data_IF_784489532691
#
_entry.id   IF_784489532691
#
_cell.length_a   1.000
_cell.length_b   1.000
_cell.length_c   1.000
_cell.angle_alpha   90.00
_cell.angle_beta   90.00
_cell.angle_gamma   90.00
#
_symmetry.space_group_name_H-M   'P 1'
#
loop_
_entity.id
_entity.type
_entity.pdbx_description
1 polymer ?
#
# COMPACT_ATOMS: atom_id res chain seq x y z
N UNK A 1 4.35 -25.63 -1.89
CA UNK A 1 5.57 -25.54 -2.43
C UNK A 1 5.79 -26.86 -3.08
N UNK A 2 5.29 -28.62 -3.04
CA UNK A 2 5.71 -29.37 -4.13
C UNK A 2 4.91 -29.09 -5.19
N UNK A 3 3.30 -28.53 -4.93
CA UNK A 3 2.40 -28.94 -5.70
C UNK A 3 2.57 -27.67 -7.06
N UNK A 4 2.83 -26.51 -6.54
CA UNK A 4 3.38 -25.38 -7.41
C UNK A 4 4.55 -24.81 -7.50
N UNK A 5 5.10 -25.90 -7.51
CA UNK A 5 6.92 -25.94 -7.67
C UNK A 5 7.31 -24.38 -7.62
N UNK A 6 7.01 -24.01 -6.66
CA UNK A 6 7.54 -22.81 -5.92
C UNK A 6 8.48 -22.42 -5.11
N UNK A 7 9.57 -21.65 -4.95
CA UNK A 7 10.47 -21.53 -3.98
C UNK A 7 9.83 -20.83 -2.34
N UNK A 8 10.74 -20.82 -1.25
CA UNK A 8 9.84 -20.23 -0.15
C UNK A 8 9.12 -19.41 -0.04
N UNK A 9 9.62 -17.78 -0.74
CA UNK A 9 9.40 -16.52 -0.70
C UNK A 9 8.10 -16.56 -1.52
N UNK A 10 7.58 -17.41 -3.16
CA UNK A 10 6.94 -17.47 -4.06
C UNK A 10 5.75 -17.95 -3.02
N UNK A 11 6.07 -19.50 -2.18
CA UNK A 11 4.99 -20.06 -1.41
C UNK A 11 4.31 -19.34 -0.30
N UNK A 12 5.01 -18.10 0.00
CA UNK A 12 4.76 -17.60 1.44
C UNK A 12 3.43 -16.20 0.30
N UNK A 13 4.04 -15.84 -0.88
CA UNK A 13 3.43 -15.20 -1.43
C UNK A 13 1.58 -15.67 -2.05
N UNK A 14 1.96 -16.62 -2.38
CA UNK A 14 0.45 -17.50 -3.04
C UNK A 14 -0.36 -17.75 -2.06
N UNK A 15 0.56 -18.31 -0.95
CA UNK A 15 -0.46 -18.23 0.50
C UNK A 15 -1.17 -17.34 0.84
N UNK A 16 -0.28 -16.10 0.90
CA UNK A 16 -1.20 -14.55 1.31
C UNK A 16 -2.39 -14.14 0.44
N UNK A 17 -2.36 -14.28 -1.15
CA UNK A 17 -3.00 -14.56 -2.54
C UNK A 17 -4.27 -14.98 -2.15
N UNK A 18 -4.28 -16.30 -1.70
CA UNK A 18 -5.29 -17.27 -1.64
C UNK A 18 -6.15 -16.98 0.17
N UNK A 19 -5.05 -16.34 1.02
CA UNK A 19 -6.06 -15.79 1.97
C UNK A 19 -6.72 -14.25 1.51
N UNK A 20 -5.54 -13.38 1.01
CA UNK A 20 -7.01 -12.68 0.68
C UNK A 20 -8.33 -12.49 -0.07
N UNK A 21 -8.44 -13.22 -1.00
CA UNK A 21 -9.51 -13.94 -1.32
C UNK A 21 -10.84 -14.61 -0.49
N UNK A 22 -10.45 -14.99 0.45
CA UNK A 22 -11.44 -15.21 1.88
C UNK A 22 -11.25 -14.06 2.98
N UNK A 23 -10.67 -13.24 2.83
CA UNK A 23 -10.73 -12.26 3.87
C UNK A 23 -11.73 -11.38 4.53
N UNK A 24 -12.93 -11.46 3.18
CA UNK A 24 -14.18 -10.75 3.68
C UNK A 24 -14.68 -11.77 5.05
N UNK A 25 -14.60 -13.01 4.89
CA UNK A 25 -15.05 -14.16 5.98
C UNK A 25 -14.24 -13.98 6.83
N UNK A 26 -12.92 -13.23 7.26
CA UNK A 26 -12.19 -13.46 8.56
C UNK A 26 -12.89 -12.08 8.96
N UNK A 27 -13.01 -10.98 8.07
CA UNK A 27 -13.61 -9.73 8.79
C UNK A 27 -14.51 -9.80 9.73
N UNK A 28 -15.69 -10.58 8.79
CA UNK A 28 -17.04 -10.78 9.57
C UNK A 28 -17.03 -11.93 10.87
N UNK A 29 -15.81 -12.92 10.99
CA UNK A 29 -15.33 -12.95 12.61
C UNK A 29 -15.21 -12.16 13.31
N UNK A 30 -13.89 -11.23 12.88
CA UNK A 30 -13.61 -10.53 13.60
C UNK A 30 -14.33 -9.68 14.32
N UNK A 31 -15.53 -8.68 13.49
CA UNK A 31 -16.71 -7.87 13.37
C UNK A 31 -17.81 -8.60 14.90
N UNK A 32 -18.10 -9.67 14.56
CA UNK A 32 -19.28 -10.91 15.67
C UNK A 32 -17.95 -10.80 16.96
N UNK A 33 -16.91 -10.92 17.14
CA UNK A 33 -16.10 -10.94 18.07
C UNK A 33 -15.82 -9.91 19.07
N UNK A 34 -16.26 -8.51 17.89
CA UNK A 34 -15.69 -6.98 18.34
C UNK A 34 -15.95 -6.41 19.80
N UNK A 35 -17.33 -7.06 20.14
CA UNK A 35 -17.79 -6.95 21.39
C UNK A 35 -17.26 -7.83 22.67
N UNK A 36 -16.96 -8.77 22.37
CA UNK A 36 -16.34 -9.70 22.99
C UNK A 36 -14.40 -9.39 23.25
N UNK A 37 -13.97 -8.88 22.76
CA UNK A 37 -12.94 -8.74 22.53
C UNK A 37 -12.22 -7.17 22.89
N UNK A 38 -11.32 -6.55 23.40
CA UNK A 38 -10.62 -5.07 23.75
C UNK A 38 -9.80 -5.08 22.41
N UNK A 39 -8.76 -6.15 22.24
CA UNK A 39 -7.79 -6.17 21.35
C UNK A 39 -7.57 -7.29 20.31
N UNK A 40 -7.68 -7.00 18.73
CA UNK A 40 -7.36 -8.15 17.93
C UNK A 40 -5.57 -7.84 17.27
N UNK A 41 -5.37 -9.07 17.71
CA UNK A 41 -3.09 -9.34 16.93
C UNK A 41 -3.23 -9.62 15.98
N UNK A 42 -2.95 -8.95 14.53
CA UNK A 42 -2.56 -9.68 13.70
C UNK A 42 -1.05 -9.96 13.42
N UNK A 43 -0.70 -10.93 13.37
CA UNK A 43 0.80 -11.59 12.76
C UNK A 43 0.68 -11.31 11.48
N UNK A 44 1.71 -11.10 10.69
CA UNK A 44 2.43 -10.73 9.77
C UNK A 44 3.64 -11.93 9.39
N UNK A 45 3.52 -12.36 7.90
CA UNK A 45 4.70 -12.83 7.76
C UNK A 45 6.06 -12.45 7.70
N UNK A 46 6.82 -13.09 8.22
CA UNK A 46 8.24 -12.65 8.62
C UNK A 46 9.03 -12.42 7.45
N UNK A 47 8.65 -12.11 5.92
CA UNK A 47 9.07 -11.40 5.09
C UNK A 47 8.27 -9.88 4.87
N UNK A 48 8.89 -8.97 5.54
CA UNK A 48 8.33 -8.01 5.88
C UNK A 48 7.78 -7.89 4.23
N UNK A 49 8.97 -7.58 3.17
CA UNK A 49 8.47 -7.20 1.78
C UNK A 49 6.72 -8.02 1.33
N UNK A 50 7.04 -9.27 1.68
CA UNK A 50 5.75 -10.20 1.13
C UNK A 50 4.31 -9.21 1.44
N UNK A 51 4.62 -8.85 2.74
CA UNK A 51 3.68 -8.00 3.14
C UNK A 51 3.43 -6.51 3.24
N UNK A 52 4.33 -5.95 2.75
CA UNK A 52 4.42 -4.13 2.78
C UNK A 52 4.09 -3.86 0.92
N UNK A 53 4.83 -4.81 0.37
CA UNK A 53 4.74 -4.64 -1.46
C UNK A 53 3.86 -5.15 -1.92
N UNK A 54 3.26 -6.55 -1.53
CA UNK A 54 2.46 -6.98 -2.21
C UNK A 54 0.98 -6.36 -2.34
N UNK A 55 0.14 -6.67 -3.81
CA UNK A 55 -1.37 -5.94 -3.88
C UNK A 55 -1.98 -6.45 -2.60
N UNK A 56 -1.50 -7.86 -2.16
CA UNK A 56 -2.81 -8.55 -1.14
C UNK A 56 -2.13 -8.31 0.12
N UNK A 57 -0.96 -7.50 0.85
CA UNK A 57 -0.78 -7.34 1.85
C UNK A 57 -1.28 -5.94 1.72
N UNK A 58 -1.71 -4.84 1.09
CA UNK A 58 -2.55 -3.79 1.03
C UNK A 58 -3.77 -4.23 1.08
N UNK A 59 -4.40 -4.54 0.41
CA UNK A 59 -5.58 -5.45 0.33
C UNK A 59 -6.00 -5.39 1.89
N UNK A 60 -5.73 -6.50 2.36
CA UNK A 60 -5.72 -6.99 3.47
C UNK A 60 -5.97 -5.66 4.75
N UNK A 61 -4.78 -4.97 4.55
CA UNK A 61 -4.41 -3.94 5.68
C UNK A 61 -5.37 -2.40 5.27
N UNK A 62 -5.98 -2.41 4.21
CA UNK A 62 -6.79 -1.15 4.05
C UNK A 62 -8.35 -1.70 4.21
N UNK A 63 -8.56 -3.48 4.34
CA UNK A 63 -9.79 -3.89 4.15
C UNK A 63 -10.10 -3.63 6.15
N UNK A 64 -8.53 -4.05 6.80
CA UNK A 64 -8.96 -3.83 8.08
C UNK A 64 -8.86 -2.58 8.55
N UNK A 65 -8.34 -1.76 7.93
CA UNK A 65 -7.93 -0.04 8.04
C UNK A 65 -9.73 0.23 8.10
N UNK A 66 -10.28 -0.29 7.49
CA UNK A 66 -11.76 0.44 6.57
C UNK A 66 -12.74 0.18 7.71
N UNK A 67 -12.63 -0.77 8.55
CA UNK A 67 -13.04 -1.55 9.54
C UNK A 67 -13.09 -1.58 10.85
N UNK A 68 -12.11 -1.12 11.37
CA UNK A 68 -11.74 -1.19 12.83
C UNK A 68 -10.31 -0.02 13.19
N UNK A 69 -10.36 0.56 13.89
CA UNK A 69 -9.13 1.17 14.22
C UNK A 69 -7.95 0.62 14.37
N UNK A 70 -7.19 0.41 12.90
CA UNK A 70 -6.23 -0.03 12.82
C UNK A 70 -4.52 0.35 13.09
N UNK A 71 -3.73 -0.06 14.10
CA UNK A 71 -2.27 1.07 14.28
C UNK A 71 -1.14 -0.75 14.15
N UNK A 72 -0.26 0.34 13.66
CA UNK A 72 0.89 -0.77 13.20
C UNK A 72 2.24 -0.25 13.92
N UNK A 73 2.52 -1.75 14.50
CA UNK A 73 3.54 -1.68 15.13
C UNK A 73 4.79 -2.59 14.60
N UNK A 74 5.78 -1.15 14.11
CA UNK A 74 6.80 -1.95 13.68
C UNK A 74 7.72 -2.27 14.39
N UNK A 75 8.22 -3.44 14.72
CA UNK A 75 9.06 -4.19 15.53
C UNK A 75 10.25 -4.06 14.61
N UNK A 76 11.57 -3.53 15.88
CA UNK A 76 13.25 -3.29 15.77
C UNK A 76 13.45 -4.37 16.60
N UNK A 77 14.68 -5.24 15.88
CA UNK A 77 15.75 -5.92 17.09
C UNK A 77 16.93 -5.30 17.18
N UNK A 78 16.39 -4.51 18.45
CA UNK A 78 16.98 -3.38 19.09
C UNK A 78 18.73 -3.69 18.92
N UNK A 79 19.43 -5.07 19.88
CA UNK A 79 21.01 -5.29 19.28
C UNK A 79 21.34 -5.44 18.42
N UNK A 80 20.38 -5.65 17.23
CA UNK A 80 21.13 -5.48 15.33
C UNK A 80 21.40 -4.14 14.71
N UNK A 81 20.48 -3.18 15.47
CA UNK A 81 20.49 -1.79 15.26
C UNK A 81 21.67 -0.89 16.15
N UNK A 82 22.24 -1.74 17.02
CA UNK A 82 23.14 -0.97 17.04
C UNK A 82 24.33 0.48 16.60
N UNK A 83 24.72 -0.32 14.79
CA UNK A 83 24.93 0.25 13.87
C UNK A 83 24.27 1.45 13.62
N UNK A 84 24.84 2.86 13.51
CA UNK A 84 23.92 3.56 12.51
C UNK A 84 23.41 3.88 12.05
N UNK A 85 24.30 3.30 10.74
CA UNK A 85 23.90 2.96 9.19
C UNK A 85 22.77 2.32 8.86
N UNK A 86 22.79 0.95 9.97
CA UNK A 86 21.86 -0.52 9.78
C UNK A 86 20.60 0.81 10.54
N UNK A 87 20.66 1.56 11.83
CA UNK A 87 19.39 2.62 12.15
C UNK A 87 18.61 3.05 11.56
N UNK A 88 19.35 3.81 10.62
CA UNK A 88 18.98 4.81 9.41
C UNK A 88 18.27 4.12 8.50
N UNK A 89 19.01 3.12 7.97
CA UNK A 89 17.98 2.44 7.13
C UNK A 89 16.94 1.56 7.64
N UNK A 90 16.72 1.09 8.52
CA UNK A 90 15.69 0.60 9.34
C UNK A 90 14.70 1.85 9.19
N UNK A 91 15.15 3.06 9.61
CA UNK A 91 13.85 3.80 10.00
C UNK A 91 13.60 4.61 8.40
N UNK A 92 14.23 4.40 7.37
CA UNK A 92 13.69 5.18 5.96
C UNK A 92 13.04 3.93 5.77
N UNK A 93 12.91 2.47 5.60
CA UNK A 93 11.92 1.47 5.54
C UNK A 93 10.84 1.34 6.75
N UNK A 94 10.77 2.22 7.20
CA UNK A 94 9.65 2.32 8.64
C UNK A 94 8.90 3.74 8.27
N UNK A 95 9.80 4.65 7.44
CA UNK A 95 9.19 5.80 6.51
C UNK A 95 8.23 5.74 5.41
N UNK A 96 8.91 4.75 4.67
CA UNK A 96 8.12 3.81 3.35
C UNK A 96 7.04 3.17 3.98
N UNK A 97 7.16 2.39 4.63
CA UNK A 97 5.48 2.10 5.00
C UNK A 97 4.50 2.95 5.54
N UNK A 98 5.45 3.80 6.57
CA UNK A 98 4.22 4.80 7.40
C UNK A 98 3.64 5.46 5.90
N UNK A 99 4.39 6.48 5.01
CA UNK A 99 3.76 6.84 3.43
C UNK A 99 2.68 6.20 2.79
N UNK A 100 3.18 4.21 3.06
CA UNK A 100 2.43 3.77 2.00
C UNK A 100 0.81 3.41 2.79
N UNK A 101 0.95 3.24 3.83
CA UNK A 101 -0.03 2.18 4.91
C UNK A 101 -1.14 3.45 5.40
N UNK A 102 -0.66 4.72 5.86
CA UNK A 102 -0.82 6.19 5.94
C UNK A 102 -1.88 5.78 7.55
N UNK A 103 -1.27 4.83 8.29
CA UNK A 103 -2.01 4.42 9.32
C UNK A 103 -1.69 5.01 10.15
N UNK A 104 -1.70 5.24 11.74
CA UNK A 104 -1.04 4.87 12.71
C UNK A 104 0.04 4.54 13.35
N UNK A 105 1.03 4.88 13.35
CA UNK A 105 2.71 4.04 13.09
C UNK A 105 3.64 3.93 14.69
N UNK A 106 3.75 2.57 14.86
CA UNK A 106 4.19 2.74 16.06
C UNK A 106 5.87 2.39 16.44
N UNK A 107 6.51 2.84 16.11
CA UNK A 107 8.13 1.94 16.22
C UNK A 107 8.25 1.10 17.77
N UNK A 108 8.52 0.06 17.87
CA UNK A 108 8.70 -1.05 19.17
C UNK A 108 9.76 -1.57 18.86
N UNK A 109 10.65 -1.09 20.00
CA UNK A 109 11.66 -1.93 19.65
C UNK A 109 12.08 -2.50 20.95
N UNK A 110 12.43 -3.90 20.03
CA UNK A 110 12.34 -5.37 21.07
C UNK A 110 13.80 -5.46 21.70
N UNK A 111 13.41 -6.85 22.37
CA UNK A 111 15.15 -7.81 22.98
C UNK A 111 15.68 -6.27 23.74
N UNK A 112 14.89 -5.37 24.80
CA UNK A 112 15.21 -4.48 25.74
C UNK A 112 16.00 -4.97 26.95
N UNK A 113 15.73 -6.48 26.99
CA UNK A 113 16.45 -7.23 27.97
C UNK A 113 18.41 -7.54 27.51
N UNK A 114 18.17 -7.77 26.44
CA UNK A 114 19.88 -7.94 25.84
C UNK A 114 20.53 -6.28 25.54
N UNK A 115 19.93 -5.37 24.71
CA UNK A 115 20.67 -4.00 25.08
C UNK A 115 19.39 -2.71 24.91
N UNK A 116 19.95 -1.88 26.03
CA UNK A 116 18.78 -0.89 26.05
C UNK A 116 18.69 0.27 25.34
N UNK A 117 17.22 0.27 24.90
CA UNK A 117 16.77 1.55 23.44
C UNK A 117 17.61 2.69 23.63
N UNK A 118 17.62 3.22 24.77
CA UNK A 118 18.11 4.57 25.19
C UNK A 118 18.90 5.23 23.93
N UNK A 119 19.98 4.90 23.26
CA UNK A 119 20.48 5.50 21.85
C UNK A 119 20.00 5.60 21.11
N UNK A 120 18.92 4.90 20.58
CA UNK A 120 18.17 5.06 19.92
C UNK A 120 17.37 6.41 20.45
N UNK A 121 16.61 6.21 21.05
CA UNK A 121 15.89 7.57 21.22
C UNK A 121 16.68 8.95 21.28
N UNK A 122 18.09 9.10 21.90
CA UNK A 122 18.69 9.91 21.93
C UNK A 122 18.99 10.25 20.42
N UNK A 123 19.48 9.18 19.53
CA UNK A 123 19.81 9.62 18.46
C UNK A 123 18.55 9.97 17.09
N UNK A 124 16.91 9.70 17.46
CA UNK A 124 16.04 10.28 17.31
C UNK A 124 15.69 11.68 17.86
N UNK A 125 16.02 12.09 19.08
CA UNK A 125 15.80 13.64 19.67
C UNK A 125 17.52 14.78 19.18
N UNK A 126 18.60 14.06 19.15
CA UNK A 126 19.82 14.52 19.33
C UNK A 126 20.42 14.05 17.86
N UNK A 127 19.83 15.02 17.42
CA UNK A 127 20.68 14.32 15.46
C UNK A 127 22.37 14.84 15.31
N UNK A 128 22.59 15.46 16.52
CA UNK A 128 23.72 16.07 16.33
C UNK A 128 24.94 14.66 16.82
N UNK A 129 24.74 13.76 18.09
CA UNK A 129 24.48 12.93 18.54
C UNK A 129 24.46 11.72 17.35
N UNK A 130 24.17 11.68 16.66
CA UNK A 130 23.37 10.91 15.84
C UNK A 130 24.86 10.90 14.78
N UNK A 131 24.87 12.40 14.05
CA UNK A 131 26.01 12.92 13.00
C UNK A 131 27.63 12.54 13.98
N UNK A 132 27.93 12.36 15.03
CA UNK A 132 28.87 12.19 15.53
C UNK A 132 29.29 10.84 15.54
N UNK A 133 28.19 9.97 16.20
CA UNK A 133 28.32 8.41 16.08
C UNK A 133 28.54 7.86 14.74
N UNK A 134 27.81 8.68 13.67
CA UNK A 134 28.05 8.35 11.87
C UNK A 134 29.46 8.67 11.38
N UNK A 135 30.13 9.40 12.19
CA UNK A 135 31.42 10.65 11.78
C UNK A 135 32.57 9.01 12.58
N UNK A 136 32.37 8.77 14.06
CA UNK A 136 33.56 7.82 14.48
C UNK A 136 33.07 6.06 14.23
N UNK A 137 32.11 5.71 13.37
CA UNK A 137 31.72 4.43 12.76
C UNK A 137 32.96 4.35 11.26
N UNK A 138 33.82 3.34 11.59
CA UNK A 138 34.43 3.27 10.46
C UNK A 138 34.74 2.93 9.21
N UNK A 139 33.60 2.88 8.57
CA UNK A 139 32.81 2.30 7.60
C UNK A 139 32.95 3.57 6.87
N UNK A 140 32.59 4.70 6.95
CA UNK A 140 32.03 6.16 5.61
C UNK A 140 33.75 6.74 6.13
N UNK A 141 34.63 5.90 6.07
CA UNK A 141 35.98 6.89 5.67
C UNK A 141 36.66 5.83 4.68
N UNK A 142 36.53 6.29 3.08
CA UNK A 142 37.52 4.87 2.33
C UNK A 142 38.46 5.05 3.03
N UNK A 143 39.50 4.11 2.21
CA UNK A 143 40.96 4.25 2.24
C UNK A 143 41.87 5.32 2.28
N UNK A 144 41.84 6.58 2.19
CA UNK A 144 42.27 7.34 1.86
C UNK A 144 41.83 8.47 3.50
N UNK A 145 40.88 7.88 3.84
CA UNK A 145 40.12 8.67 4.96
C UNK A 145 39.47 10.56 4.66
N UNK A 146 38.94 10.25 3.48
CA UNK A 146 37.76 10.85 2.82
C UNK A 146 36.35 10.53 3.78
N UNK A 147 35.29 11.24 4.05
CA UNK A 147 33.93 11.31 4.17
C UNK A 147 33.27 10.72 3.45
N UNK A 148 32.87 9.42 3.39
CA UNK A 148 31.83 8.53 1.88
C UNK A 148 30.87 9.71 2.05
N UNK A 149 30.30 9.44 0.21
CA UNK A 149 29.50 9.89 -0.10
C UNK A 149 27.61 9.64 0.61
N UNK A 150 27.98 8.19 1.33
CA UNK A 150 27.35 8.13 2.39
C UNK A 150 26.53 9.24 3.67
N UNK A 151 27.57 9.62 4.05
CA UNK A 151 28.20 10.65 5.10
C UNK A 151 27.14 12.05 4.74
N UNK A 152 27.59 12.66 3.15
CA UNK A 152 26.79 14.02 2.97
C UNK A 152 25.14 13.58 2.61
N UNK A 153 24.70 11.99 1.86
CA UNK A 153 23.47 11.70 1.61
C UNK A 153 23.03 12.03 3.15
N UNK A 154 23.33 11.04 4.22
CA UNK A 154 22.96 11.42 5.76
C UNK A 154 22.70 12.22 6.15
N UNK A 155 23.40 13.30 5.43
CA UNK A 155 23.54 15.14 6.53
C UNK A 155 21.74 15.57 5.39
N UNK A 156 21.83 15.40 4.22
CA UNK A 156 20.94 15.71 3.76
C UNK A 156 19.76 15.40 3.84
N UNK A 157 19.40 14.05 4.33
CA UNK A 157 18.10 12.80 5.00
C UNK A 157 18.02 13.55 6.11
N UNK A 158 18.78 14.18 6.69
CA UNK A 158 18.96 14.38 8.41
C UNK A 158 17.15 15.32 8.56
N UNK A 159 17.56 16.65 7.42
CA UNK A 159 15.85 17.53 7.96
C UNK A 159 14.69 16.83 7.35
N UNK A 160 14.55 15.57 7.05
CA UNK A 160 13.31 15.20 6.62
C UNK A 160 13.31 14.01 7.65
N UNK A 161 14.30 13.72 7.81
CA UNK A 161 14.34 12.64 9.14
C UNK A 161 13.50 12.82 10.69
N UNK A 162 13.95 14.31 10.96
CA UNK A 162 14.07 15.35 12.15
C UNK A 162 12.27 15.52 12.23
N UNK A 163 11.84 16.08 11.08
CA UNK A 163 10.34 16.08 10.96
C UNK A 163 9.59 15.11 11.08
N UNK A 164 9.92 14.12 10.80
CA UNK A 164 9.27 12.89 10.92
C UNK A 164 9.40 11.82 12.13
N UNK A 165 10.65 11.83 12.94
CA UNK A 165 10.50 11.47 14.51
C UNK A 165 10.03 12.17 14.84
N UNK A 166 9.45 13.58 15.45
CA UNK A 166 8.94 14.34 16.00
C UNK A 166 7.44 13.77 16.07
N UNK A 167 7.00 13.26 14.97
CA UNK A 167 5.48 12.63 14.84
C UNK A 167 5.46 10.76 15.05
N UNK A 168 6.59 10.33 15.44
CA UNK A 168 6.51 8.83 16.16
C UNK A 168 6.63 9.00 17.28
N UNK A 169 5.69 7.64 17.89
CA UNK A 169 5.76 7.13 19.31
C UNK A 169 6.95 5.76 18.92
N UNK A 170 7.57 5.96 20.03
CA UNK A 170 8.67 4.54 20.12
C UNK A 170 7.84 4.56 21.46
N UNK A 171 8.78 2.93 21.66
CA UNK A 171 8.42 2.24 23.26
C UNK A 171 9.51 1.13 23.02
N UNK A 172 9.90 0.91 24.21
CA UNK A 172 10.96 -0.34 24.35
C UNK A 172 9.85 -1.37 24.95
N UNK A 173 10.43 -2.81 24.55
CA UNK A 173 9.40 -3.61 24.96
C UNK A 173 10.98 -5.03 25.14
N UNK A 174 10.32 -5.81 25.94
CA UNK A 174 11.22 -7.66 25.78
C UNK A 174 10.35 -8.46 25.93
N UNK A 175 10.16 -8.92 24.78
CA UNK A 175 9.19 -10.15 24.29
C UNK A 175 9.42 -11.15 25.26
N UNK A 176 10.54 -11.35 26.35
CA UNK A 176 10.65 -12.37 27.10
C UNK A 176 10.07 -12.11 28.27
N UNK A 177 10.59 -10.75 29.05
CA UNK A 177 10.48 -10.75 30.24
C UNK A 177 8.87 -9.73 30.59
N UNK A 178 8.84 -9.35 29.58
CA UNK A 178 7.01 -8.90 29.36
C UNK A 178 7.50 -6.89 29.63
N UNK A 179 8.91 -6.33 29.82
CA UNK A 179 9.00 -5.37 30.36
C UNK A 179 8.67 -4.42 28.95
N UNK A 180 7.97 -3.05 29.12
CA UNK A 180 7.48 -2.40 28.52
C UNK A 180 6.06 -2.64 27.85
N UNK A 181 5.32 -3.33 28.34
CA UNK A 181 4.13 -4.27 27.33
C UNK A 181 2.98 -2.88 28.02
N UNK A 182 2.71 -2.60 29.31
CA UNK A 182 1.87 -1.42 29.38
C UNK A 182 2.06 -0.15 28.47
N UNK A 183 3.35 0.37 28.33
CA UNK A 183 3.78 1.35 27.53
C UNK A 183 3.34 1.21 26.14
N UNK A 184 3.53 0.30 25.75
CA UNK A 184 3.24 -0.20 24.43
C UNK A 184 1.37 -0.45 23.62
N UNK A 185 0.41 -0.89 24.93
CA UNK A 185 -0.77 -0.27 24.83
C UNK A 185 -1.25 0.58 25.15
N UNK A 186 -0.75 1.47 26.34
CA UNK A 186 -0.91 3.07 26.39
C UNK A 186 -0.50 4.01 25.13
N UNK A 187 0.24 3.47 24.47
CA UNK A 187 0.89 4.05 23.31
C UNK A 187 -0.20 4.01 21.92
N UNK A 188 -0.95 2.42 22.33
CA UNK A 188 -1.76 2.14 21.08
C UNK A 188 -3.33 3.06 21.03
N UNK A 189 -3.42 2.92 22.30
CA UNK A 189 -4.63 3.35 22.90
C UNK A 189 -4.50 5.06 22.52
N UNK A 190 -3.33 5.82 22.45
CA UNK A 190 -3.22 7.17 22.03
C UNK A 190 -3.07 6.99 21.05
N UNK A 191 -2.67 6.04 19.99
CA UNK A 191 -3.00 6.17 18.02
C UNK A 191 -4.30 5.81 17.83
N UNK A 192 -5.10 5.10 19.07
CA UNK A 192 -6.57 4.84 18.49
C UNK A 192 -7.24 6.71 18.47
N UNK A 193 -6.93 7.43 19.07
CA UNK A 193 -7.64 8.36 18.96
C UNK A 193 -6.78 9.11 18.35
N UNK A 194 -5.68 9.49 17.76
CA UNK A 194 -5.25 9.68 16.20
C UNK A 194 -6.01 9.19 15.16
N UNK A 195 -6.04 7.67 14.87
CA UNK A 195 -6.75 7.16 13.97
C UNK A 195 -8.22 7.70 13.64
N UNK A 196 -8.57 7.95 14.92
CA UNK A 196 -10.30 8.82 14.87
C UNK A 196 -10.26 10.05 14.33
N UNK A 197 -9.53 10.73 15.14
CA UNK A 197 -9.77 12.18 14.72
C UNK A 197 -9.14 12.50 13.51
N UNK A 198 -8.35 11.99 12.86
CA UNK A 198 -7.19 12.23 11.43
C UNK A 198 -7.68 11.69 10.44
N UNK A 199 -7.67 10.18 10.78
CA UNK A 199 -7.76 9.20 9.38
C UNK A 199 -8.95 9.14 8.93
N UNK A 200 -10.09 8.53 9.83
CA UNK A 200 -11.18 8.53 9.40
C UNK A 200 -11.91 9.75 8.75
N UNK A 201 -11.67 11.02 8.73
CA UNK A 201 -11.99 11.99 8.18
C UNK A 201 -11.62 12.14 6.80
N UNK A 202 -10.42 11.90 6.94
CA UNK A 202 -9.42 11.51 5.56
C UNK A 202 -9.63 10.49 4.35
N UNK A 203 -10.28 9.16 5.03
CA UNK A 203 -10.79 8.63 4.60
C UNK A 203 -12.54 8.09 3.84
N UNK A 204 -13.16 9.14 5.03
CA UNK A 204 -14.17 9.41 4.44
C UNK A 204 -14.32 10.32 3.22
N UNK A 205 -13.14 11.52 3.38
CA UNK A 205 -13.48 12.91 2.40
C UNK A 205 -12.86 11.94 0.86
N UNK A 206 -11.73 11.13 1.34
CA UNK A 206 -11.45 10.45 -0.05
C UNK A 206 -12.42 9.46 -0.50
N UNK A 207 -13.46 8.77 0.09
CA UNK A 207 -14.63 7.68 -0.32
C UNK A 207 -15.59 8.81 -0.96
N UNK A 208 -15.80 10.08 -0.43
CA UNK A 208 -16.55 10.75 -0.96
C UNK A 208 -16.05 11.54 -2.53
N UNK A 209 -15.01 11.77 -2.75
CA UNK A 209 -14.27 12.26 -4.04
C UNK A 209 -14.46 10.93 -4.70
N UNK A 210 -14.05 9.95 -4.10
CA UNK A 210 -14.34 8.79 -5.05
C UNK A 210 -16.06 8.35 -5.95
N UNK A 211 -16.74 8.25 -4.92
CA UNK A 211 -18.26 8.31 -5.25
C UNK A 211 -18.44 9.27 -6.01
N UNK A 212 -17.99 11.10 -5.80
CA UNK A 212 -18.42 12.27 -6.93
C UNK A 212 -17.78 11.69 -8.28
N UNK A 213 -16.77 11.38 -8.59
CA UNK A 213 -15.78 11.10 -9.33
C UNK A 213 -16.71 9.84 -10.37
N UNK A 214 -17.18 9.22 -9.75
CA UNK A 214 -18.02 7.75 -10.44
C UNK A 214 -19.28 8.21 -10.81
N UNK A 215 -19.91 9.34 -10.07
CA UNK A 215 -20.92 9.60 -10.47
C UNK A 215 -20.74 10.69 -11.77
N UNK A 216 -19.78 11.73 -11.26
CA UNK A 216 -19.64 12.63 -13.08
C UNK A 216 -19.46 11.51 -13.90
N UNK A 217 -18.30 10.50 -14.09
CA UNK A 217 -18.38 9.74 -15.00
C UNK A 217 -19.57 8.54 -15.71
N UNK A 218 -20.63 8.24 -14.53
CA UNK A 218 -21.66 7.73 -14.52
C UNK A 218 -22.71 8.57 -15.54
N UNK A 219 -22.72 10.12 -15.07
CA UNK A 219 -23.41 11.46 -15.60
C UNK A 219 -23.09 11.53 -17.32
N UNK A 220 -21.72 11.83 -17.23
CA UNK A 220 -21.37 12.02 -18.54
C UNK A 220 -21.42 11.01 -19.44
N UNK A 221 -21.32 9.51 -18.99
CA UNK A 221 -21.63 8.38 -19.93
C UNK A 221 -22.98 8.62 -20.46
N UNK A 222 -23.99 8.73 -19.46
CA UNK A 222 -25.27 8.84 -19.79
C UNK A 222 -26.15 9.95 -20.90
N UNK A 223 -25.30 10.89 -20.22
CA UNK A 223 -25.45 12.75 -21.04
C UNK A 223 -24.65 12.00 -22.58
N UNK A 224 -23.64 11.56 -23.01
CA UNK A 224 -23.34 10.90 -24.26
C UNK A 224 -24.24 9.70 -24.63
N UNK A 225 -24.97 8.99 -24.47
CA UNK A 225 -25.50 8.45 -24.87
C UNK A 225 -27.41 8.67 -25.04
N UNK A 226 -27.66 9.69 -24.29
CA UNK A 226 -28.59 10.54 -24.04
C UNK A 226 -28.62 10.93 -25.89
N UNK A 227 -27.40 11.86 -25.83
CA UNK A 227 -26.79 12.47 -26.99
C UNK A 227 -26.59 11.93 -28.60
N UNK A 228 -26.34 10.72 -28.42
CA UNK A 228 -26.11 9.52 -29.14
C UNK A 228 -27.85 8.77 -29.72
N UNK A 229 -28.55 8.75 -29.09
CA UNK A 229 -29.94 8.25 -28.69
C UNK A 229 -30.76 9.47 -29.66
N UNK A 230 -30.45 10.62 -29.28
CA UNK A 230 -31.10 11.74 -29.75
C UNK A 230 -30.88 11.88 -31.49
N UNK A 231 -28.99 11.40 -31.53
CA UNK A 231 -29.30 11.86 -33.16
C UNK A 231 -29.57 10.94 -34.03
N UNK A 232 -30.22 9.28 -33.41
CA UNK A 232 -30.07 8.52 -33.64
C UNK A 232 -31.98 8.45 -34.13
N UNK A 233 -32.65 8.87 -33.14
CA UNK A 233 -33.83 9.18 -33.29
C UNK A 233 -34.24 10.24 -34.58
N UNK A 234 -33.33 11.39 -34.20
CA UNK A 234 -33.87 12.45 -35.97
C UNK A 234 -33.27 11.84 -36.77
N UNK A 235 -31.86 11.18 -36.91
CA UNK A 235 -31.70 10.42 -38.25
C UNK A 235 -32.44 9.26 -39.12
N UNK A 236 -33.30 8.62 -37.85
CA UNK A 236 -34.10 7.54 -38.59
C UNK A 236 -35.64 7.21 -37.55
N UNK A 237 -36.29 7.94 -38.28
CA UNK A 237 -37.45 8.25 -37.26
C UNK A 237 -38.84 6.47 -37.32
N UNK A 238 -38.93 6.12 -38.25
CA UNK A 238 -39.27 4.12 -38.76
C UNK A 238 -38.09 3.38 -38.03
N UNK A 239 -37.21 3.39 -37.70
CA UNK A 239 -36.52 2.23 -36.74
C UNK A 239 -37.07 1.89 -35.50
N UNK A 240 -38.09 2.98 -34.98
CA UNK A 240 -38.84 2.68 -33.51
C UNK A 240 -39.78 1.79 -33.26
N UNK A 241 -40.98 2.07 -34.55
CA UNK A 241 -41.81 1.46 -34.65
C UNK A 241 -42.15 -0.39 -34.85
N UNK A 242 -40.71 -0.63 -35.40
CA UNK A 242 -39.86 -2.14 -35.54
C UNK A 242 -39.44 -2.89 -33.98
N UNK A 243 -39.37 -1.85 -32.99
CA UNK A 243 -38.27 -2.15 -31.42
C UNK A 243 -39.05 -2.99 -30.54
N UNK A 244 -39.71 -3.86 -30.96
CA UNK A 244 -40.37 -5.01 -29.91
C UNK A 244 -39.58 -4.93 -28.90
N UNK A 245 -39.18 -4.84 -27.94
CA UNK A 245 -38.35 -5.05 -26.88
C UNK A 245 -39.10 -6.13 -26.15
N UNK A 246 -38.43 -7.41 -25.96
CA UNK A 246 -39.55 -8.94 -25.64
C UNK A 246 -38.60 -8.21 -23.85
N UNK A 247 -39.98 -8.25 -23.37
CA UNK A 247 -39.17 -7.73 -21.41
C UNK A 247 -38.26 -9.31 -21.05
N UNK A 248 -37.11 -8.48 -20.76
CA UNK A 248 -36.34 -9.47 -19.86
C UNK A 248 -36.90 -9.95 -18.78
N UNK A 249 -36.91 -11.16 -18.53
CA UNK A 249 -37.35 -11.25 -17.05
C UNK A 249 -36.56 -10.77 -15.95
N UNK A 250 -37.00 -10.09 -14.95
CA UNK A 250 -36.90 -9.46 -13.94
C UNK A 250 -36.42 -10.55 -13.04
N UNK A 251 -35.09 -10.82 -13.09
CA UNK A 251 -34.45 -11.33 -11.63
C UNK A 251 -33.10 -10.12 -11.80
N UNK A 252 -33.18 -9.19 -11.17
CA UNK A 252 -32.07 -8.45 -10.70
C UNK A 252 -31.44 -8.94 -9.03
N UNK A 253 -30.42 -10.01 -9.69
CA UNK A 253 -29.95 -10.23 -8.74
C UNK A 253 -28.72 -8.86 -8.43
N UNK A 254 -29.46 -7.90 -7.33
CA UNK A 254 -28.36 -7.12 -6.63
C UNK A 254 -27.03 -7.78 -5.79
N UNK A 255 -26.03 -8.93 -6.37
CA UNK A 255 -25.14 -9.42 -5.88
C UNK A 255 -24.31 -9.58 -6.99
N UNK A 256 -23.62 -8.03 -7.21
CA UNK A 256 -22.28 -8.36 -7.81
C UNK A 256 -21.36 -7.75 -7.58
N UNK A 257 -20.84 -8.22 -6.33
CA UNK A 257 -19.63 -7.58 -5.53
C UNK A 257 -18.09 -7.67 -6.78
N UNK A 258 -17.70 -6.39 -6.55
CA UNK A 258 -16.68 -6.64 -6.86
C UNK A 258 -15.94 -7.07 -8.13
N UNK A 259 -16.81 -6.43 -9.63
CA UNK A 259 -15.57 -6.29 -10.73
C UNK A 259 -15.14 -5.36 -10.94
N UNK A 260 -13.58 -5.41 -11.29
CA UNK A 260 -12.79 -4.30 -10.97
C UNK A 260 -13.13 -4.23 -12.92
N UNK A 261 -14.15 -2.73 -12.98
CA UNK A 261 -14.59 -2.37 -14.07
C UNK A 261 -13.39 -1.31 -15.01
N UNK A 262 -12.34 -2.26 -15.26
CA UNK A 262 -11.33 -2.10 -16.43
C UNK A 262 -11.88 -1.87 -17.92
N UNK A 263 -12.78 -0.33 -17.57
CA UNK A 263 -13.15 0.03 -18.95
C UNK A 263 -11.86 0.82 -19.45
N UNK A 264 -11.88 0.18 -20.57
CA UNK A 264 -10.42 0.95 -21.38
C UNK A 264 -11.10 2.05 -21.83
N UNK A 265 -10.41 3.53 -21.12
CA UNK A 265 -10.22 4.88 -21.59
C UNK A 265 -9.93 4.79 -22.83
N UNK A 266 -9.94 5.30 -24.06
CA UNK A 266 -10.18 5.14 -25.63
C UNK A 266 -9.80 6.58 -26.38
N UNK A 267 -9.86 7.87 -25.59
CA UNK A 267 -9.94 8.68 -26.08
C UNK A 267 -8.94 9.83 -25.37
N UNK A 268 -8.03 9.19 -24.32
CA UNK A 268 -6.69 9.90 -24.41
C UNK A 268 -5.28 9.30 -24.68
N UNK A 269 -5.31 9.98 -26.17
CA UNK A 269 -3.71 9.85 -26.74
C UNK A 269 -3.09 10.59 -27.24
N UNK A 270 -2.81 11.88 -26.74
CA UNK A 270 -2.24 12.89 -27.35
C UNK A 270 -1.15 12.99 -26.63
N UNK A 271 0.11 12.47 -26.41
CA UNK A 271 1.36 12.88 -26.36
C UNK A 271 1.81 12.16 -25.25
N UNK A 272 3.29 11.76 -25.43
CA UNK A 272 4.06 10.25 -25.03
C UNK A 272 4.82 10.58 -23.96
N UNK A 273 4.95 9.78 -22.35
CA UNK A 273 6.42 9.55 -21.76
C UNK A 273 6.67 7.94 -21.91
N UNK A 274 7.64 7.76 -21.78
CA UNK A 274 8.47 6.53 -22.42
C UNK A 274 8.72 5.62 -21.48
N UNK A 275 8.02 4.33 -21.81
CA UNK A 275 7.62 3.05 -20.98
C UNK A 275 6.84 2.32 -21.32
N UNK A 276 5.79 2.26 -22.99
CA UNK A 276 4.92 1.44 -23.28
C UNK A 276 5.38 0.12 -23.77
N UNK A 277 4.85 -1.11 -23.06
CA UNK A 277 4.58 -2.63 -23.82
C UNK A 277 3.95 -2.15 -24.85
N UNK A 278 4.17 -3.05 -25.26
CA UNK A 278 3.61 -3.11 -27.27
C UNK A 278 2.97 -4.64 -26.89
N UNK A 279 1.43 -3.90 -27.05
CA UNK A 279 0.38 -4.35 -27.10
C UNK A 279 0.48 -5.67 -28.48
N UNK A 280 0.66 -6.45 -28.64
CA UNK A 280 0.71 -7.52 -29.38
C UNK A 280 -0.67 -7.85 -30.07
N UNK A 281 -2.19 -7.48 -29.36
CA UNK A 281 -3.51 -7.52 -30.10
C UNK A 281 -3.69 -6.53 -30.66
N UNK A 282 -2.87 -5.78 -31.24
CA UNK A 282 -3.54 -4.99 -32.61
C UNK A 282 -2.88 -5.25 -34.39
N UNK A 283 -2.72 -6.44 -33.90
CA UNK A 283 -1.78 -7.00 -35.48
C UNK A 283 -3.21 -7.33 -35.90
N UNK A 284 -4.12 -6.83 -36.57
CA UNK A 284 -5.14 -7.35 -37.61
C UNK A 284 -4.34 -7.33 -38.97
N UNK A 285 -4.37 -8.96 -39.41
CA UNK A 285 -3.84 -9.30 -40.26
C UNK A 285 -4.71 -8.64 -41.83
N UNK A 286 -3.65 -7.30 -42.15
CA UNK A 286 -4.09 -6.91 -43.35
C UNK A 286 -4.04 -8.46 -44.91
N UNK A 287 -4.81 -8.88 -45.48
CA UNK A 287 -5.02 -9.28 -46.49
C UNK A 287 -4.58 -7.81 -47.20
N UNK A 288 -3.82 -8.26 -48.70
CA UNK A 288 -3.87 -8.10 -49.74
C UNK A 288 -3.16 -6.33 -50.05
N UNK A 289 -2.03 -5.90 -50.06
CA UNK A 289 -1.22 -5.36 -51.39
C UNK A 289 -0.36 -5.24 -51.63
N UNK A 290 0.62 -5.90 -51.96
CA UNK A 290 2.09 -6.11 -52.90
C UNK A 290 3.06 -5.23 -51.59
N UNK A 291 3.55 -5.74 -51.20
CA UNK A 291 5.10 -5.85 -50.12
C UNK A 291 6.16 -7.42 -50.58
N UNK A 292 6.59 -6.75 -51.75
CA UNK A 292 8.07 -7.67 -51.73
C UNK A 292 9.03 -7.68 -51.11
N UNK A 293 9.65 -8.08 -49.97
CA UNK A 293 11.06 -8.23 -49.22
C UNK A 293 12.05 -8.62 -50.17
N UNK A 294 12.83 -7.77 -50.38
CA UNK A 294 14.25 -8.65 -51.02
C UNK A 294 14.50 -9.51 -49.62
N UNK A 295 15.19 -11.02 -50.08
CA UNK A 295 15.73 -11.80 -49.43
C UNK A 295 17.72 -11.41 -49.76
N UNK A 296 17.91 -10.86 -48.44
CA UNK A 296 19.95 -11.48 -48.86
C UNK A 296 20.18 -12.87 -49.48
N UNK A 297 21.18 -12.63 -50.78
CA UNK A 297 21.83 -13.96 -51.35
C UNK A 297 22.99 -14.89 -50.24
#
# INVERSE_FOLDING_TARGET
MKQYNLGPNGGILTALNLFTTKFDQVLDIVEKRADDVDYVILDTPGQIEIFTWSASGAIITDAIASSLPTVIAYVIDTPRTTAPATFMSNMLYACSILYKTKLPFILVFNKTDVQPHQFALDWMQDFEEFQAALATHSGTRDSEGEPTYMNSLMNSMSLVLDEFYKHLKTVGVSSMTGDGIKEFFDAVDASREEYEKEYLPDLSRARAQREKSLQALKDESMNRLMKDLTVDREKNPAAFENDKWDEPDAEVNDDDDDTDVNIIDKTESTDPWPGQYIDVTQIRSRRDEDINWPRPA
#
